data_IF_317679795858
#
_entry.id   IF_317679795858
#
_cell.length_a   1.000
_cell.length_b   1.000
_cell.length_c   1.000
_cell.angle_alpha   90.00
_cell.angle_beta   90.00
_cell.angle_gamma   90.00
#
_symmetry.space_group_name_H-M   'P 1'
#
loop_
_entity.id
_entity.type
_entity.pdbx_description
1 polymer ?
#
# COMPACT_ATOMS: atom_id res chain seq x y z
N UNK A 1 9.52 24.51 -10.70
CA UNK A 1 8.69 23.68 -11.38
C UNK A 1 8.70 21.96 -10.92
N UNK A 2 7.70 21.07 -10.24
CA UNK A 2 8.06 20.01 -9.80
C UNK A 2 8.43 18.51 -10.12
N UNK A 3 8.09 19.13 -11.85
CA UNK A 3 8.54 17.47 -11.98
C UNK A 3 9.88 17.16 -12.25
N UNK A 4 10.74 18.41 -12.29
CA UNK A 4 12.25 18.13 -11.87
C UNK A 4 12.40 17.09 -10.86
N UNK A 5 12.08 17.35 -9.91
CA UNK A 5 11.66 16.84 -8.62
C UNK A 5 11.47 15.38 -8.30
N UNK A 6 10.22 15.24 -9.20
CA UNK A 6 9.86 13.89 -9.07
C UNK A 6 10.84 12.64 -9.76
N UNK A 7 11.18 13.47 -11.01
CA UNK A 7 12.72 13.00 -11.58
C UNK A 7 13.63 12.04 -10.28
N UNK A 8 13.96 13.57 -9.85
CA UNK A 8 15.26 13.05 -8.42
C UNK A 8 14.51 11.73 -7.74
N UNK A 9 13.32 12.26 -7.25
CA UNK A 9 12.75 10.47 -6.42
C UNK A 9 12.86 9.68 -7.02
N UNK A 10 12.60 9.29 -8.34
CA UNK A 10 12.69 8.05 -9.07
C UNK A 10 13.71 7.63 -8.91
N UNK A 11 14.74 8.00 -8.70
CA UNK A 11 16.30 7.42 -8.53
C UNK A 11 16.80 6.89 -7.30
N UNK A 12 16.01 6.80 -6.70
CA UNK A 12 16.37 6.50 -5.36
C UNK A 12 15.47 6.60 -4.19
N UNK A 13 14.59 7.66 -4.29
CA UNK A 13 14.16 7.82 -3.10
C UNK A 13 12.21 7.56 -3.73
N UNK A 14 11.89 6.43 -2.82
CA UNK A 14 10.62 6.13 -3.00
C UNK A 14 9.53 6.18 -1.27
N UNK A 15 8.43 6.62 -1.57
CA UNK A 15 7.38 6.47 -0.47
C UNK A 15 7.10 5.52 0.65
N UNK A 16 7.11 5.61 1.53
CA UNK A 16 6.65 4.42 2.37
C UNK A 16 5.84 4.81 3.04
N UNK A 17 4.88 4.38 3.29
CA UNK A 17 3.00 4.57 3.56
C UNK A 17 2.42 3.76 4.44
N UNK A 18 2.21 3.75 5.38
CA UNK A 18 1.35 3.23 6.15
C UNK A 18 0.12 3.78 6.61
N UNK A 19 -1.17 2.67 6.52
CA UNK A 19 -2.61 3.55 6.78
C UNK A 19 -3.06 2.21 7.64
N UNK A 20 -3.85 2.98 8.88
CA UNK A 20 -4.21 1.89 9.82
C UNK A 20 -5.52 1.73 10.05
N UNK A 21 -6.56 0.91 9.52
CA UNK A 21 -7.60 1.24 10.20
C UNK A 21 -8.40 1.57 10.78
N UNK A 22 -9.75 2.03 10.53
CA UNK A 22 -10.10 2.47 12.27
C UNK A 22 -10.41 1.67 12.76
N UNK A 23 -10.13 2.13 14.56
CA UNK A 23 -9.40 1.78 15.44
C UNK A 23 -9.49 0.43 15.23
N UNK A 24 -8.23 0.17 14.69
CA UNK A 24 -7.44 -1.11 14.36
C UNK A 24 -8.58 -2.52 13.93
N UNK A 25 -9.85 -2.44 13.82
CA UNK A 25 -10.61 -3.01 13.08
C UNK A 25 -9.75 -3.81 12.04
N UNK A 26 -10.19 -5.10 12.11
CA UNK A 26 -9.61 -6.17 11.15
C UNK A 26 -10.44 -5.99 9.72
N UNK A 27 -9.98 -4.93 9.08
CA UNK A 27 -11.25 -4.96 7.22
C UNK A 27 -10.06 -5.44 6.69
N UNK A 28 -9.03 -5.75 6.67
CA UNK A 28 -7.95 -6.42 5.80
C UNK A 28 -7.82 -8.23 6.18
N UNK A 29 -8.90 -8.29 7.51
CA UNK A 29 -8.53 -9.86 7.92
C UNK A 29 -8.62 -10.89 6.96
N UNK A 30 -10.06 -10.94 6.58
CA UNK A 30 -10.00 -11.60 5.32
C UNK A 30 -9.56 -11.86 3.82
N UNK A 31 -8.65 -13.22 3.65
CA UNK A 31 -8.04 -13.11 2.21
C UNK A 31 -8.97 -12.59 1.12
N UNK A 32 -10.27 -12.72 1.01
CA UNK A 32 -11.03 -11.52 0.01
C UNK A 32 -10.76 -10.39 0.34
N UNK A 33 -10.77 -9.91 1.03
CA UNK A 33 -10.24 -8.54 1.31
C UNK A 33 -9.26 -8.18 0.92
N UNK A 34 -7.96 -8.72 1.31
CA UNK A 34 -6.41 -8.69 0.67
C UNK A 34 -6.50 -8.46 -0.48
N UNK A 35 -7.17 -9.57 -1.05
CA UNK A 35 -7.16 -9.71 -2.64
C UNK A 35 -7.88 -8.62 -3.29
N UNK A 36 -8.92 -7.82 -3.03
CA UNK A 36 -9.55 -6.83 -3.36
C UNK A 36 -8.39 -5.72 -3.21
N UNK A 37 -8.07 -5.52 -1.91
CA UNK A 37 -7.31 -4.57 -1.84
C UNK A 37 -6.03 -4.48 -3.26
N UNK A 38 -5.27 -5.62 -2.62
CA UNK A 38 -4.34 -5.63 -3.99
C UNK A 38 -4.66 -5.27 -5.73
N UNK A 39 -5.63 -6.05 -5.93
CA UNK A 39 -6.15 -5.78 -7.13
C UNK A 39 -6.11 -3.95 -7.01
N UNK A 40 -7.12 -3.23 -6.68
CA UNK A 40 -6.96 -2.22 -6.26
C UNK A 40 -6.02 -1.33 -6.44
N UNK A 41 -5.19 -1.40 -5.53
CA UNK A 41 -3.60 -1.12 -5.17
C UNK A 41 -2.96 -1.16 -7.10
N UNK A 42 -3.31 -2.39 -7.52
CA UNK A 42 -2.48 -2.42 -9.01
C UNK A 42 -3.53 -1.75 -10.03
N UNK A 43 -4.44 -1.35 -9.68
CA UNK A 43 -5.33 -0.15 -10.77
C UNK A 43 -4.86 1.10 -10.40
N UNK A 44 -4.90 1.12 -9.27
CA UNK A 44 -3.99 2.79 -8.55
C UNK A 44 -2.93 2.77 -9.18
N UNK A 45 -2.26 1.66 -9.16
CA UNK A 45 -0.43 2.12 -9.78
C UNK A 45 -0.68 2.48 -11.14
N UNK A 46 -1.16 1.53 -11.80
CA UNK A 46 -1.80 2.03 -13.35
C UNK A 46 -2.23 3.29 -13.36
N UNK A 47 -3.32 3.76 -12.79
CA UNK A 47 -3.81 5.21 -13.42
C UNK A 47 -2.79 6.31 -12.93
N UNK A 48 -2.16 6.26 -11.60
CA UNK A 48 -1.30 7.02 -11.88
C UNK A 48 0.25 6.80 -11.95
N UNK A 49 0.64 6.10 -12.18
CA UNK A 49 1.64 5.92 -12.85
C UNK A 49 2.95 5.45 -11.73
N UNK A 50 2.54 4.72 -10.98
CA UNK A 50 3.73 4.19 -10.18
C UNK A 50 4.10 3.06 -9.94
N UNK A 51 5.52 2.15 -9.62
CA UNK A 51 5.76 0.69 -8.65
C UNK A 51 5.38 0.72 -7.74
N UNK A 52 5.10 -0.52 -7.65
CA UNK A 52 5.07 -1.10 -6.34
C UNK A 52 5.99 -1.53 -6.01
N UNK A 53 7.14 -1.43 -5.11
CA UNK A 53 8.17 -2.14 -5.23
C UNK A 53 8.32 -3.09 -3.74
N UNK A 54 6.73 -3.04 -2.44
CA UNK A 54 6.61 -3.97 -1.90
C UNK A 54 5.38 -3.37 -1.26
N UNK A 55 4.87 -4.36 -0.69
CA UNK A 55 3.43 -4.15 0.52
C UNK A 55 3.43 -5.50 1.38
N UNK A 56 2.94 -5.15 2.61
CA UNK A 56 2.48 -6.33 3.28
C UNK A 56 1.60 -5.64 3.72
N UNK A 57 0.09 -6.84 3.83
CA UNK A 57 -0.63 -6.36 4.49
C UNK A 57 -1.25 -7.00 5.22
N UNK A 58 -1.82 -6.55 6.31
CA UNK A 58 -1.74 -7.14 8.11
C UNK A 58 -3.76 -6.85 7.96
N UNK A 59 -4.31 -7.56 9.05
CA UNK A 59 -5.58 -7.57 9.15
C UNK A 59 -6.00 -6.18 9.44
N UNK A 60 -5.29 -5.32 9.98
CA UNK A 60 -5.92 -3.96 10.43
C UNK A 60 -4.92 -2.70 9.76
N UNK A 61 -4.04 -3.35 9.03
CA UNK A 61 -3.27 -2.14 8.01
C UNK A 61 -2.58 -2.63 6.99
N UNK A 62 -2.28 -1.31 6.49
CA UNK A 62 -0.59 -2.12 5.48
C UNK A 62 0.18 -1.37 5.20
N UNK A 63 1.23 -1.95 4.46
CA UNK A 63 2.35 -0.90 4.11
C UNK A 63 2.82 -1.13 2.83
N UNK A 64 3.16 0.05 2.21
CA UNK A 64 3.22 0.40 0.93
C UNK A 64 4.85 0.91 0.73
N UNK A 65 5.32 0.55 -0.25
CA UNK A 65 6.61 1.18 -0.92
C UNK A 65 6.19 1.29 -2.15
N UNK A 66 6.46 2.51 -2.56
CA UNK A 66 6.06 3.23 -4.14
C UNK A 66 7.07 4.12 -4.40
N UNK A 67 7.35 4.15 -5.88
CA UNK A 67 7.80 4.75 -6.44
C UNK A 67 6.86 6.52 -6.70
N UNK A 68 7.46 7.20 -6.94
CA UNK A 68 6.63 8.65 -7.18
C UNK A 68 5.70 8.45 -8.26
N UNK A 69 4.36 8.44 -8.26
CA UNK A 69 3.70 8.49 -9.09
C UNK A 69 4.09 9.51 -10.58
N UNK A 70 3.55 9.41 -11.79
CA UNK A 70 4.17 10.11 -12.88
C UNK A 70 3.14 11.27 -12.87
N UNK A 71 1.55 10.29 -12.86
CA UNK A 71 0.54 11.71 -13.08
C UNK A 71 -0.04 11.66 -11.07
N UNK A 72 -0.17 13.36 -11.30
CA UNK A 72 -1.18 13.75 -9.76
C UNK A 72 0.29 13.51 -8.81
N UNK A 73 -0.31 13.32 -7.82
CA UNK A 73 0.47 12.88 -6.08
C UNK A 73 -0.16 11.73 -5.59
N UNK A 74 1.44 11.41 -4.83
CA UNK A 74 1.23 10.02 -3.97
C UNK A 74 0.42 10.64 -3.03
N UNK A 75 -0.30 11.59 -2.27
CA UNK A 75 -1.15 11.81 -1.52
C UNK A 75 -2.42 11.39 -2.20
N UNK A 76 -2.47 11.86 -2.91
CA UNK A 76 -3.73 11.57 -3.93
C UNK A 76 -4.00 10.22 -4.81
N UNK A 77 -3.02 9.50 -4.86
CA UNK A 77 -2.92 8.16 -5.10
C UNK A 77 -3.70 7.57 -3.85
N UNK A 78 -2.91 7.59 -2.92
CA UNK A 78 -2.95 6.49 -1.83
C UNK A 78 -4.36 7.01 -1.03
N UNK A 79 -5.08 8.47 -1.18
CA UNK A 79 -6.49 8.81 -0.89
C UNK A 79 -7.37 8.01 -1.57
N UNK A 80 -7.58 8.06 -2.86
CA UNK A 80 -8.22 7.58 -3.99
C UNK A 80 -7.89 5.73 -3.52
N UNK A 81 -6.84 5.06 -3.41
CA UNK A 81 -6.86 3.82 -3.04
C UNK A 81 -8.19 3.10 -1.96
N UNK A 82 -8.02 4.31 -0.75
CA UNK A 82 -7.98 3.79 0.52
C UNK A 82 -9.79 4.19 0.79
N UNK A 83 -10.09 5.17 -0.16
CA UNK A 83 -11.32 5.63 -0.84
C UNK A 83 -12.06 4.44 -1.64
N UNK A 84 -11.58 4.28 -2.28
CA UNK A 84 -12.01 2.83 -3.33
C UNK A 84 -12.33 1.95 -2.42
N UNK A 85 -11.15 1.22 -1.64
CA UNK A 85 -11.37 0.05 -0.89
C UNK A 85 -12.11 0.59 0.09
N UNK A 86 -12.36 1.34 0.49
CA UNK A 86 -13.47 1.54 1.72
C UNK A 86 -14.94 1.33 1.48
N UNK A 87 -15.15 2.07 0.05
CA UNK A 87 -16.41 1.47 -0.62
C UNK A 87 -16.79 0.38 -0.96
N UNK A 88 -15.96 -0.26 -1.69
CA UNK A 88 -16.08 -1.66 -1.88
C UNK A 88 -16.01 -2.85 -0.61
N UNK A 89 -15.32 -2.27 0.26
CA UNK A 89 -15.38 -2.84 1.67
C UNK A 89 -16.64 -3.07 2.07
N UNK A 90 -17.18 -1.46 2.15
CA UNK A 90 -19.03 -1.45 2.75
C UNK A 90 -19.75 -2.14 2.12
N UNK A 91 -19.43 -1.87 0.80
CA UNK A 91 -20.83 -2.63 0.06
C UNK A 91 -20.69 -4.60 0.34
N UNK A 92 -19.43 -4.96 0.02
CA UNK A 92 -19.27 -6.20 0.10
C UNK A 92 -19.85 -7.18 1.79
N UNK A 93 -19.37 -5.80 2.79
CA UNK A 93 -19.96 -6.10 4.22
C UNK A 93 -21.27 -5.56 4.59
N UNK A 94 -21.64 -5.35 3.75
CA UNK A 94 -23.12 -3.99 3.73
C UNK A 94 -23.45 -3.68 5.34
N UNK A 95 -22.17 -2.37 4.83
CA UNK A 95 -22.17 -1.65 6.37
C UNK A 95 -22.05 -0.38 6.07
N UNK A 96 -21.90 0.55 6.41
CA UNK A 96 -21.49 1.95 6.10
C UNK A 96 -20.73 2.20 7.37
N UNK A 97 -19.43 2.02 7.77
CA UNK A 97 -18.83 2.28 8.34
C UNK A 97 -17.69 3.18 7.99
N UNK A 98 -16.66 3.80 8.78
CA UNK A 98 -15.29 4.20 8.52
C UNK A 98 -14.55 3.26 8.80
N UNK A 99 -13.62 2.77 7.62
CA UNK A 99 -12.47 1.98 7.23
C UNK A 99 -11.34 2.60 7.56
N UNK A 100 -11.23 3.13 7.28
CA UNK A 100 -9.44 4.04 7.75
C UNK A 100 -9.52 4.99 8.84
N UNK A 101 -7.98 5.02 9.41
CA UNK A 101 -8.03 6.16 10.72
C UNK A 101 -7.63 7.20 9.87
N UNK A 102 -8.56 8.43 9.95
CA UNK A 102 -8.08 9.76 8.60
C UNK A 102 -6.85 10.19 8.44
N UNK A 103 -5.52 9.74 9.49
CA UNK A 103 -4.44 10.15 8.41
C UNK A 103 -3.62 8.49 8.72
N UNK A 104 -2.59 8.82 7.15
CA UNK A 104 -2.20 7.85 7.20
C UNK A 104 -0.13 8.15 7.57
N UNK A 105 0.62 7.87 6.72
CA UNK A 105 2.17 8.34 7.23
C UNK A 105 2.55 8.13 5.68
N UNK A 106 3.02 8.96 5.60
CA UNK A 106 4.17 8.80 4.03
C UNK A 106 5.80 9.29 4.38
N UNK A 107 6.40 8.45 4.53
CA UNK A 107 7.63 8.52 4.72
C UNK A 107 8.79 8.66 3.15
N UNK A 108 9.86 9.87 2.99
CA UNK A 108 10.64 9.46 2.29
C UNK A 108 11.50 8.50 2.26
N UNK A 109 11.87 7.80 1.15
CA UNK A 109 12.81 6.59 1.91
C UNK A 109 14.08 7.23 0.60
N UNK A 110 15.62 7.23 1.18
CA UNK A 110 15.93 7.55 0.18
C UNK A 110 17.20 7.09 0.61
N UNK A 111 18.08 6.14 -1.08
CA UNK A 111 18.96 5.64 -1.00
C UNK A 111 19.12 3.61 -0.63
N UNK A 112 19.88 3.59 -1.06
CA UNK A 112 19.82 1.96 -1.11
C UNK A 112 19.68 1.03 0.19
N UNK A 113 20.50 1.88 1.28
CA UNK A 113 20.55 1.13 2.19
C UNK A 113 19.44 1.72 3.04
N UNK A 114 18.53 2.71 3.17
CA UNK A 114 17.16 2.78 3.64
C UNK A 114 16.30 1.58 3.04
N UNK A 115 16.24 1.53 1.40
CA UNK A 115 15.24 1.02 0.82
C UNK A 115 15.34 -0.23 1.39
N UNK A 116 16.52 -1.02 1.18
CA UNK A 116 16.46 -2.86 1.91
C UNK A 116 16.32 -2.24 3.50
N UNK A 117 16.48 -1.24 3.66
CA UNK A 117 15.88 -1.68 5.69
C UNK A 117 14.16 -1.93 5.47
N UNK A 118 13.83 -0.95 4.62
CA UNK A 118 11.90 -1.12 4.52
C UNK A 118 11.39 -2.59 3.75
N UNK A 119 12.54 -2.76 3.05
CA UNK A 119 11.85 -4.05 1.89
C UNK A 119 12.43 -5.61 3.60
N UNK A 120 13.35 -5.13 3.94
CA UNK A 120 13.13 -6.74 4.93
C UNK A 120 12.13 -6.24 6.33
N UNK A 121 11.67 -4.94 6.65
CA UNK A 121 10.47 -4.78 7.32
C UNK A 121 9.29 -5.51 6.51
N UNK A 122 9.07 -5.33 5.65
CA UNK A 122 7.96 -5.78 4.95
C UNK A 122 7.73 -7.42 4.76
N UNK A 123 9.23 -8.03 4.59
CA UNK A 123 9.12 -9.56 4.38
C UNK A 123 9.35 -9.94 6.24
N UNK A 124 9.37 -9.18 6.94
CA UNK A 124 9.16 -9.87 8.27
C UNK A 124 7.76 -9.47 8.50
N UNK A 125 7.19 -8.76 8.60
CA UNK A 125 5.34 -8.51 8.08
C UNK A 125 4.85 -9.43 7.97
N UNK A 126 5.07 -9.43 7.00
CA UNK A 126 4.55 -11.04 5.98
C UNK A 126 4.74 -12.29 6.87
N UNK A 127 5.65 -12.57 7.03
CA UNK A 127 6.35 -14.32 7.95
C UNK A 127 5.26 -13.83 10.09
N UNK A 128 5.04 -12.44 10.30
CA UNK A 128 4.35 -12.55 11.48
C UNK A 128 2.99 -12.75 11.12
N UNK A 129 2.60 -12.70 9.97
CA UNK A 129 1.08 -13.37 9.69
C UNK A 129 0.78 -14.86 9.68
N UNK A 130 2.23 -15.24 8.94
CA UNK A 130 1.80 -16.55 8.79
C UNK A 130 1.04 -17.66 8.28
N UNK A 131 -0.33 -16.73 7.54
CA UNK A 131 -0.70 -17.70 6.86
C UNK A 131 -0.60 -17.86 5.28
N UNK A 132 -1.37 -18.64 4.75
CA UNK A 132 -1.30 -18.70 2.93
C UNK A 132 -1.77 -17.58 2.55
N UNK A 133 -2.48 -16.90 2.90
CA UNK A 133 -3.29 -15.50 2.57
C UNK A 133 -1.67 -14.67 2.28
N UNK A 134 -1.00 -14.95 3.62
CA UNK A 134 0.50 -13.77 3.43
C UNK A 134 1.17 -14.18 2.75
N UNK A 135 1.38 -15.43 2.16
CA UNK A 135 2.19 -15.87 1.13
C UNK A 135 1.66 -15.90 -0.30
N UNK A 136 0.32 -15.82 -0.58
CA UNK A 136 -0.43 -15.23 -1.70
C UNK A 136 0.25 -13.73 -2.10
N UNK A 137 -0.33 -12.77 -0.74
CA UNK A 137 0.11 -11.37 -0.60
C UNK A 137 1.82 -11.40 -1.54
N UNK A 138 2.21 -11.77 -0.58
CA UNK A 138 3.80 -11.76 -1.36
C UNK A 138 4.28 -12.09 -2.62
N UNK A 139 3.82 -13.50 -2.83
CA UNK A 139 3.70 -13.74 -4.16
C UNK A 139 3.11 -12.55 -5.33
N UNK A 140 1.97 -12.02 -5.56
CA UNK A 140 1.45 -11.61 -6.36
C UNK A 140 2.73 -10.27 -5.88
N UNK A 141 2.88 -9.52 -4.91
CA UNK A 141 3.90 -8.42 -4.13
C UNK A 141 5.24 -8.89 -5.56
N UNK A 142 6.07 -10.19 -5.47
CA UNK A 142 6.65 -10.39 -6.23
C UNK A 142 7.02 -10.35 -7.48
N UNK A 143 5.72 -11.05 -8.30
CA UNK A 143 5.34 -10.77 -9.44
C UNK A 143 5.73 -9.55 -10.52
N UNK A 144 5.79 -8.10 -9.79
CA UNK A 144 6.06 -6.93 -9.65
C UNK A 144 7.69 -6.47 -9.87
N UNK A 145 8.48 -7.42 -9.44
CA UNK A 145 9.95 -7.08 -9.52
C UNK A 145 10.03 -8.18 -10.73
#
# INVERSE_FOLDING_TARGET
MPKGQRRVYGKGELHFVTSVCYRRQPKLGEAKHRALFLQLLEQTARTFGFEVRGVTVLPDRFYLLMTEPVKDTADHAIEMLRHRYGRRYNSSARTDEQVWETKWTDVHVVGDEAIEGRLRFLKEGEKDTASSESRNIRSKSESHE
#
